data_IF_412183695776
#
_entry.id   IF_412183695776
#
_cell.length_a   1.000
_cell.length_b   1.000
_cell.length_c   1.000
_cell.angle_alpha   90.00
_cell.angle_beta   90.00
_cell.angle_gamma   90.00
#
_symmetry.space_group_name_H-M   'P 1'
#
loop_
_entity.id
_entity.type
_entity.pdbx_description
1 polymer ?
#
# COMPACT_ATOMS: atom_id res chain seq x y z
N UNK A 1 -12.51 30.39 44.34
CA UNK A 1 -13.30 30.59 43.50
C UNK A 1 -13.14 31.32 42.20
N UNK A 2 -12.45 32.48 42.72
CA UNK A 2 -12.08 33.90 41.34
C UNK A 2 -10.30 33.61 41.18
N UNK A 3 -9.62 32.28 41.71
CA UNK A 3 -8.35 31.67 40.67
C UNK A 3 -8.36 31.05 39.49
N UNK A 4 -9.45 30.19 39.34
CA UNK A 4 -9.59 29.42 38.15
C UNK A 4 -9.81 30.04 36.88
N UNK A 5 -10.75 30.83 36.93
CA UNK A 5 -11.72 31.43 36.33
C UNK A 5 -10.62 32.37 35.54
N UNK A 6 -9.50 32.78 36.29
CA UNK A 6 -8.61 34.26 35.74
C UNK A 6 -7.46 33.42 34.78
N UNK A 7 -7.40 31.95 34.92
CA UNK A 7 -6.09 31.59 34.71
C UNK A 7 -6.59 31.03 33.29
N UNK A 8 -7.68 30.25 32.99
CA UNK A 8 -8.37 30.06 31.81
C UNK A 8 -8.72 31.55 31.14
N UNK A 9 -9.11 32.65 31.36
CA UNK A 9 -9.05 33.73 30.56
C UNK A 9 -7.83 34.16 29.79
N UNK A 10 -6.67 33.91 30.66
CA UNK A 10 -5.28 34.29 30.42
C UNK A 10 -4.88 32.79 29.49
N UNK A 11 -5.34 32.02 29.54
CA UNK A 11 -4.72 31.03 28.64
C UNK A 11 -6.12 31.43 26.89
N UNK A 12 -7.08 31.43 27.11
CA UNK A 12 -8.24 32.13 25.98
C UNK A 12 -7.56 33.48 25.59
N UNK A 13 -6.68 34.53 26.15
CA UNK A 13 -6.07 35.04 25.34
C UNK A 13 -4.61 35.01 24.85
N UNK A 14 -4.42 34.02 25.05
CA UNK A 14 -2.94 33.52 24.82
C UNK A 14 -3.87 33.06 23.00
N UNK A 15 -4.36 31.98 23.41
CA UNK A 15 -4.82 31.04 22.30
C UNK A 15 -5.73 32.15 20.88
N UNK A 16 -6.07 33.52 21.63
CA UNK A 16 -6.66 34.49 20.55
C UNK A 16 -5.26 34.79 19.83
N UNK A 17 -4.61 35.22 20.24
CA UNK A 17 -2.77 35.57 19.96
C UNK A 17 -2.59 34.68 18.83
N UNK A 18 -2.48 33.31 19.10
CA UNK A 18 -2.08 32.10 18.08
C UNK A 18 -3.08 31.76 16.65
N UNK A 19 -4.22 32.31 17.21
CA UNK A 19 -5.41 32.16 16.16
C UNK A 19 -5.07 33.48 15.05
N UNK A 20 -5.20 34.42 15.54
CA UNK A 20 -5.18 35.37 14.34
C UNK A 20 -3.75 35.89 13.57
N UNK A 21 -2.52 34.74 13.94
CA UNK A 21 -1.12 34.71 12.82
C UNK A 21 -1.55 33.54 11.71
N UNK A 22 -2.48 32.78 12.34
CA UNK A 22 -2.44 32.25 10.86
C UNK A 22 -3.88 32.58 10.05
N UNK A 23 -3.71 32.62 8.67
CA UNK A 23 -4.60 33.26 7.77
C UNK A 23 -5.81 33.03 7.94
N UNK A 24 -6.72 32.80 8.99
CA UNK A 24 -7.65 32.10 8.81
C UNK A 24 -8.79 33.01 10.61
N UNK A 25 -9.61 33.33 9.89
CA UNK A 25 -10.12 34.76 11.44
C UNK A 25 -11.34 33.17 12.15
N UNK A 26 -10.74 32.69 12.89
CA UNK A 26 -11.47 31.74 14.37
C UNK A 26 -11.40 32.64 15.12
N UNK A 27 -13.07 33.24 15.28
CA UNK A 27 -12.97 33.65 16.32
C UNK A 27 -13.20 33.28 17.76
N UNK A 28 -12.68 33.45 18.82
CA UNK A 28 -12.87 33.36 20.60
C UNK A 28 -14.48 32.94 20.61
N UNK A 29 -14.91 33.24 20.91
CA UNK A 29 -16.57 32.73 20.28
C UNK A 29 -17.06 31.42 19.92
N UNK A 30 -16.16 31.42 18.69
CA UNK A 30 -16.03 30.09 18.35
C UNK A 30 -14.74 28.84 18.80
N UNK A 31 -14.21 29.37 19.86
CA UNK A 31 -13.55 28.03 20.60
C UNK A 31 -14.17 28.10 21.69
N UNK A 32 -14.29 29.50 22.53
CA UNK A 32 -15.63 28.92 23.66
C UNK A 32 -16.63 27.74 23.02
N UNK A 33 -17.36 28.21 22.41
CA UNK A 33 -18.41 27.26 21.80
C UNK A 33 -17.92 25.80 21.69
N UNK A 34 -17.18 25.53 20.94
CA UNK A 34 -16.91 24.23 20.32
C UNK A 34 -16.08 23.89 22.13
N UNK A 35 -15.22 24.34 22.72
CA UNK A 35 -15.29 23.63 24.18
C UNK A 35 -16.84 23.14 24.96
N UNK A 36 -17.14 24.18 25.00
CA UNK A 36 -18.66 24.13 25.51
C UNK A 36 -19.60 22.77 24.67
N UNK A 37 -19.62 22.62 23.81
CA UNK A 37 -19.72 21.96 23.35
C UNK A 37 -19.26 20.21 23.64
N UNK A 38 -17.40 20.29 23.49
CA UNK A 38 -17.15 18.77 23.86
C UNK A 38 -17.48 19.24 25.56
N UNK A 39 -17.69 20.02 26.40
CA UNK A 39 -18.02 19.76 27.70
C UNK A 39 -19.33 19.23 27.79
N UNK A 40 -20.12 18.87 26.76
CA UNK A 40 -21.39 18.46 26.91
C UNK A 40 -20.84 17.07 26.01
N UNK A 41 -20.22 16.70 26.10
CA UNK A 41 -19.55 14.75 25.54
C UNK A 41 -20.20 14.96 23.60
N UNK A 42 -20.20 16.11 23.27
CA UNK A 42 -20.47 16.09 21.66
C UNK A 42 -18.68 15.65 21.13
N UNK A 43 -18.72 14.23 20.41
CA UNK A 43 -17.61 14.10 20.03
C UNK A 43 -17.04 15.52 18.68
N UNK A 44 -15.88 15.49 18.60
CA UNK A 44 -15.15 16.60 18.26
C UNK A 44 -15.62 17.11 16.50
N UNK A 45 -16.01 16.29 15.67
CA UNK A 45 -16.32 16.22 14.61
C UNK A 45 -17.75 16.85 14.64
N UNK A 46 -18.68 16.03 15.42
CA UNK A 46 -19.95 16.50 15.60
C UNK A 46 -20.35 17.85 16.20
N UNK A 47 -19.34 18.40 17.43
CA UNK A 47 -19.12 19.35 17.53
C UNK A 47 -18.89 20.85 16.45
N UNK A 48 -17.60 19.97 15.66
CA UNK A 48 -17.20 21.12 14.74
C UNK A 48 -18.09 21.25 13.36
N UNK A 49 -19.07 20.24 13.38
CA UNK A 49 -20.21 20.19 12.54
C UNK A 49 -21.20 21.33 12.44
N UNK A 50 -21.66 20.86 13.48
CA UNK A 50 -22.67 21.88 14.77
C UNK A 50 -22.25 23.30 14.66
N UNK A 51 -21.15 23.60 15.10
CA UNK A 51 -20.70 25.33 14.96
C UNK A 51 -20.86 25.38 13.57
N UNK A 52 -19.50 24.97 12.83
CA UNK A 52 -19.67 25.27 11.59
C UNK A 52 -21.51 25.53 10.70
N UNK A 53 -22.27 24.57 11.43
CA UNK A 53 -23.63 25.21 10.59
C UNK A 53 -24.34 25.84 11.26
N UNK A 54 -24.00 26.18 12.73
CA UNK A 54 -24.58 27.77 13.33
C UNK A 54 -23.91 28.88 12.60
N UNK A 55 -22.90 28.82 12.18
CA UNK A 55 -22.24 29.82 11.94
C UNK A 55 -22.42 30.15 10.15
N UNK A 56 -23.47 29.15 9.35
CA UNK A 56 -23.93 29.12 8.20
C UNK A 56 -22.59 28.68 6.96
N UNK A 57 -21.93 27.88 7.73
CA UNK A 57 -20.56 27.27 6.89
C UNK A 57 -20.60 26.12 6.83
N UNK A 58 -20.10 25.56 5.65
CA UNK A 58 -20.05 24.44 5.15
C UNK A 58 -19.35 23.24 5.50
N UNK A 59 -19.33 22.05 5.45
CA UNK A 59 -18.51 20.81 5.98
C UNK A 59 -16.96 20.77 5.85
N UNK A 60 -16.98 21.78 4.96
CA UNK A 60 -14.78 22.21 4.70
C UNK A 60 -14.55 22.95 5.91
N UNK A 61 -15.60 23.86 6.13
CA UNK A 61 -15.19 24.36 7.38
C UNK A 61 -15.47 23.90 8.93
N UNK A 62 -15.94 23.27 8.86
CA UNK A 62 -15.61 21.95 9.93
C UNK A 62 -14.59 20.99 10.49
N UNK A 63 -14.00 20.61 8.87
CA UNK A 63 -13.09 20.11 9.25
C UNK A 63 -11.49 21.21 9.35
N UNK A 64 -11.75 22.39 8.59
CA UNK A 64 -10.80 23.14 8.83
C UNK A 64 -10.67 23.86 10.65
N UNK A 65 -12.02 23.68 11.13
CA UNK A 65 -11.86 23.91 12.40
C UNK A 65 -11.70 23.03 13.31
N UNK A 66 -11.78 21.61 12.90
CA UNK A 66 -11.37 20.32 13.66
C UNK A 66 -9.69 20.75 13.45
N UNK A 67 -8.92 20.75 12.43
CA UNK A 67 -7.66 20.69 11.90
C UNK A 67 -6.84 22.04 12.54
N UNK A 68 -7.40 22.80 13.17
CA UNK A 68 -6.93 23.84 13.76
C UNK A 68 -6.88 23.64 15.36
N UNK A 69 -8.13 23.50 15.93
CA UNK A 69 -8.17 23.34 17.28
C UNK A 69 -7.93 22.08 17.71
N UNK A 70 -8.33 21.08 17.58
CA UNK A 70 -7.37 20.05 17.83
C UNK A 70 -5.97 19.89 18.50
N UNK A 71 -4.98 20.22 17.18
CA UNK A 71 -3.66 20.38 17.87
C UNK A 71 -3.24 21.63 18.98
N UNK A 72 -4.01 22.37 18.94
CA UNK A 72 -3.99 23.48 19.75
C UNK A 72 -4.57 23.03 21.05
N UNK A 73 -5.25 21.80 21.35
CA UNK A 73 -5.88 21.22 22.75
C UNK A 73 -4.36 20.39 23.14
N UNK A 74 -3.33 19.62 22.28
CA UNK A 74 -2.57 18.82 22.42
C UNK A 74 -1.67 19.91 23.69
N UNK A 75 -1.69 20.83 23.18
CA UNK A 75 -0.72 22.03 24.61
C UNK A 75 -1.08 22.42 25.62
N UNK A 76 -2.66 21.23 26.19
CA UNK A 76 -3.56 21.70 26.91
C UNK A 76 -3.80 20.27 28.12
N UNK A 77 -1.98 19.65 28.45
CA UNK A 77 -2.79 18.55 29.08
C UNK A 77 -3.38 18.66 30.36
N UNK A 78 -4.41 17.93 30.65
CA UNK A 78 -5.68 18.24 31.99
C UNK A 78 -5.46 16.40 31.71
N UNK A 79 -6.11 15.65 32.79
CA UNK A 79 -6.26 14.20 33.21
C UNK A 79 -7.65 14.09 32.43
N UNK A 80 -8.82 14.71 32.17
CA UNK A 80 -9.69 14.48 31.65
C UNK A 80 -9.48 14.77 29.95
N UNK A 81 -8.40 15.26 29.20
CA UNK A 81 -7.68 14.85 28.17
C UNK A 81 -7.10 13.58 27.70
N UNK A 82 -6.11 13.41 28.68
CA UNK A 82 -5.98 11.64 28.88
C UNK A 82 -6.84 10.20 28.70
N UNK A 83 -7.31 10.63 29.15
CA UNK A 83 -9.10 9.65 29.61
C UNK A 83 -9.67 9.86 28.04
N UNK A 84 -10.06 10.75 27.83
CA UNK A 84 -10.50 11.26 26.32
C UNK A 84 -10.35 10.71 25.29
N UNK A 85 -8.79 10.82 24.92
CA UNK A 85 -8.15 10.59 23.81
C UNK A 85 -7.77 8.61 23.83
N UNK A 86 -8.18 8.28 24.66
CA UNK A 86 -8.45 6.55 24.72
C UNK A 86 -9.34 6.01 24.21
N UNK A 87 -10.44 6.75 24.90
CA UNK A 87 -12.37 6.29 24.68
C UNK A 87 -12.67 6.68 23.32
N UNK A 88 -11.50 8.02 22.50
CA UNK A 88 -12.39 8.50 20.72
C UNK A 88 -11.30 7.86 20.24
N UNK A 89 -10.03 7.30 20.68
CA UNK A 89 -9.33 5.76 19.44
C UNK A 89 -10.13 4.39 19.11
N UNK A 90 -11.35 4.59 20.27
CA UNK A 90 -12.17 3.59 20.58
C UNK A 90 -13.65 3.64 19.21
N UNK A 91 -13.59 4.74 19.40
CA UNK A 91 -15.39 4.97 18.97
C UNK A 91 -14.66 5.65 17.69
N UNK A 92 -13.87 5.85 16.92
CA UNK A 92 -13.29 6.22 15.39
C UNK A 92 -13.29 4.76 14.90
N UNK A 93 -13.27 3.76 15.29
CA UNK A 93 -13.68 2.67 14.72
C UNK A 93 -14.80 2.11 13.99
N UNK A 94 -15.30 3.03 13.10
CA UNK A 94 -16.83 2.76 12.32
C UNK A 94 -16.76 2.87 11.05
N UNK A 95 -15.56 3.66 10.37
CA UNK A 95 -15.15 4.35 9.12
C UNK A 95 -13.83 4.65 9.15
N UNK A 96 -13.01 3.41 8.23
CA UNK A 96 -12.22 3.76 7.98
C UNK A 96 -11.62 5.09 6.77
N UNK A 97 -10.87 5.94 7.08
CA UNK A 97 -9.91 6.67 6.25
C UNK A 97 -9.20 5.98 4.92
N UNK A 98 -9.63 6.28 3.19
CA UNK A 98 -8.95 5.62 2.83
C UNK A 98 -7.69 6.31 2.27
N UNK A 99 -6.50 5.83 2.54
CA UNK A 99 -5.01 6.44 2.53
C UNK A 99 -4.54 6.08 0.95
N UNK A 100 -4.12 7.06 0.29
CA UNK A 100 -3.91 6.60 -1.77
C UNK A 100 -2.02 6.87 -0.96
N UNK A 101 -2.15 5.23 -1.30
CA UNK A 101 -0.40 5.44 -1.45
C UNK A 101 0.45 5.06 -3.11
N UNK A 102 0.96 5.85 -2.97
CA UNK A 102 1.48 5.82 -4.77
C UNK A 102 3.05 5.53 -5.45
N UNK A 103 2.78 4.39 -5.80
CA UNK A 103 4.55 3.73 -6.30
C UNK A 103 4.50 4.18 -7.62
N UNK A 104 5.68 4.44 -7.67
CA UNK A 104 6.29 4.97 -9.63
C UNK A 104 8.24 4.61 -9.21
N UNK A 105 8.60 3.83 -10.52
CA UNK A 105 9.98 3.71 -10.97
C UNK A 105 10.78 4.82 -11.86
N UNK A 106 11.63 4.89 -11.65
CA UNK A 106 12.94 6.33 -12.06
C UNK A 106 13.86 5.40 -12.28
N UNK A 107 14.69 6.15 -13.31
CA UNK A 107 15.99 5.68 -13.44
C UNK A 107 16.79 7.07 -14.02
N UNK A 108 17.85 6.96 -12.61
CA UNK A 108 18.86 8.50 -13.01
C UNK A 108 19.49 7.93 -13.84
N UNK A 109 20.57 8.96 -14.37
CA UNK A 109 21.72 8.39 -15.31
C UNK A 109 22.72 9.65 -14.71
N UNK A 110 24.31 8.81 -14.73
CA UNK A 110 25.32 10.04 -13.70
C UNK A 110 25.76 10.92 -15.26
N UNK A 111 25.18 10.76 -16.11
CA UNK A 111 25.56 11.95 -16.75
C UNK A 111 23.98 12.60 -17.81
N UNK A 112 23.25 12.67 -16.73
CA UNK A 112 22.26 13.60 -17.05
C UNK A 112 22.31 15.07 -16.22
N UNK A 113 23.55 15.37 -16.63
CA UNK A 113 23.59 16.50 -16.20
C UNK A 113 23.10 17.83 -17.20
N UNK A 114 23.19 19.22 -16.70
CA UNK A 114 23.01 20.26 -17.26
C UNK A 114 23.65 20.18 -18.75
N UNK A 115 22.49 20.20 -19.54
CA UNK A 115 22.99 20.37 -20.84
C UNK A 115 23.68 21.92 -21.67
N UNK A 116 23.61 22.82 -20.35
CA UNK A 116 24.22 24.17 -20.76
C UNK A 116 25.12 24.82 -19.90
N UNK A 117 25.99 25.29 -20.64
CA UNK A 117 27.55 25.88 -19.10
C UNK A 117 28.18 27.05 -20.20
N UNK A 118 28.33 27.70 -19.37
CA UNK A 118 29.22 29.31 -19.62
C UNK A 118 30.81 28.72 -20.28
N UNK A 119 31.23 28.54 -21.36
CA UNK A 119 32.98 28.46 -21.70
C UNK A 119 33.07 30.12 -22.33
N UNK A 120 34.49 29.91 -22.05
CA UNK A 120 35.00 31.05 -22.69
C UNK A 120 35.05 31.19 -23.92
N UNK A 121 34.77 32.16 -25.39
CA UNK A 121 34.80 32.21 -26.39
C UNK A 121 35.58 31.35 -27.44
N UNK A 122 35.62 30.31 -27.98
CA UNK A 122 36.75 29.53 -28.70
C UNK A 122 36.57 28.21 -27.93
N UNK A 123 36.31 27.93 -26.85
CA UNK A 123 36.17 26.54 -25.41
C UNK A 123 34.78 25.98 -25.84
N UNK A 124 35.08 24.47 -26.27
CA UNK A 124 34.05 23.86 -26.17
C UNK A 124 34.21 23.04 -25.15
N UNK A 125 33.09 22.93 -24.03
CA UNK A 125 33.77 21.57 -22.63
C UNK A 125 33.06 20.74 -22.81
N UNK A 126 34.31 19.50 -23.02
CA UNK A 126 33.99 17.99 -23.59
C UNK A 126 32.93 17.58 -22.48
N UNK A 127 31.76 17.20 -23.27
CA UNK A 127 30.73 16.09 -22.39
C UNK A 127 31.06 14.87 -22.58
N UNK A 128 30.69 13.74 -21.73
CA UNK A 128 30.84 12.48 -21.68
C UNK A 128 29.39 12.16 -22.48
N UNK A 129 29.91 11.70 -23.97
CA UNK A 129 28.69 11.04 -24.64
C UNK A 129 27.60 10.11 -24.50
N UNK A 130 28.24 9.14 -23.11
CA UNK A 130 27.60 8.33 -22.97
C UNK A 130 26.42 8.72 -22.23
N UNK A 131 25.37 8.27 -21.32
CA UNK A 131 24.83 8.23 -20.18
C UNK A 131 25.36 7.64 -19.16
N UNK A 132 26.45 7.24 -18.87
CA UNK A 132 27.15 6.96 -17.68
C UNK A 132 26.12 5.64 -17.13
N UNK A 133 26.70 5.19 -15.86
CA UNK A 133 26.06 4.76 -14.59
C UNK A 133 24.71 4.90 -14.67
N UNK A 134 23.51 4.05 -14.29
CA UNK A 134 22.30 4.45 -14.26
C UNK A 134 22.09 3.91 -12.96
N UNK A 135 21.28 4.55 -11.96
CA UNK A 135 20.71 4.06 -10.36
C UNK A 135 19.09 4.01 -10.89
N UNK A 136 18.39 2.80 -10.65
CA UNK A 136 17.37 2.61 -10.37
C UNK A 136 16.36 2.82 -8.99
N UNK A 137 15.49 3.23 -8.83
CA UNK A 137 14.94 3.77 -8.15
C UNK A 137 13.41 3.22 -8.23
N UNK A 138 12.47 2.89 -7.05
CA UNK A 138 11.39 2.19 -7.27
C UNK A 138 10.95 2.74 -5.30
N UNK A 139 9.84 2.91 -5.30
CA UNK A 139 9.37 4.01 -4.05
C UNK A 139 8.11 4.05 -3.57
N UNK A 140 7.72 3.89 -2.65
CA UNK A 140 6.29 4.18 -2.38
C UNK A 140 6.10 5.82 -1.61
N UNK A 141 5.28 6.57 -2.12
CA UNK A 141 4.64 8.00 -1.60
C UNK A 141 3.44 7.74 -0.99
N UNK A 142 3.05 8.72 -0.46
CA UNK A 142 1.93 9.26 0.15
C UNK A 142 2.09 10.94 0.64
N UNK A 143 0.94 11.50 0.08
CA UNK A 143 0.94 13.20 0.83
C UNK A 143 1.70 13.01 2.11
N UNK A 144 0.85 12.50 3.00
CA UNK A 144 1.28 13.09 4.62
C UNK A 144 3.25 13.02 4.87
N UNK A 145 3.83 11.72 4.63
CA UNK A 145 5.01 11.77 5.28
C UNK A 145 6.01 12.10 4.01
N UNK A 146 5.61 11.59 2.93
CA UNK A 146 6.35 11.85 1.55
C UNK A 146 6.66 10.44 1.29
N UNK A 147 7.64 9.74 1.76
CA UNK A 147 8.33 8.30 1.47
C UNK A 147 7.77 7.41 2.59
N UNK A 148 7.47 6.25 2.06
CA UNK A 148 7.29 5.56 3.25
C UNK A 148 8.09 4.80 3.71
N UNK A 149 8.16 4.84 5.22
CA UNK A 149 9.67 4.03 5.90
C UNK A 149 9.10 4.55 7.43
N UNK A 150 9.54 3.61 7.84
CA UNK A 150 9.95 3.60 9.21
C UNK A 150 10.26 4.28 10.02
N UNK A 151 9.67 4.94 11.30
CA UNK A 151 10.31 5.93 12.11
C UNK A 151 11.57 4.96 12.87
N UNK A 152 12.35 6.48 13.23
CA UNK A 152 13.58 5.75 14.29
C UNK A 152 13.26 4.91 14.88
N UNK A 153 12.13 5.26 16.18
CA UNK A 153 11.25 4.67 17.04
C UNK A 153 11.26 3.02 16.81
N UNK A 154 10.35 2.47 15.60
CA UNK A 154 10.10 1.53 14.84
C UNK A 154 11.15 0.94 14.60
N UNK A 155 11.90 1.16 13.86
CA UNK A 155 13.55 0.35 13.24
C UNK A 155 13.82 0.04 14.87
N UNK A 156 14.26 1.13 15.66
CA UNK A 156 14.53 0.03 16.80
C UNK A 156 13.58 -0.98 17.82
N UNK A 157 12.57 -0.86 17.53
CA UNK A 157 11.52 -2.24 17.97
C UNK A 157 11.90 -3.07 16.76
N UNK A 158 11.73 -2.97 15.30
CA UNK A 158 12.06 -4.23 14.26
C UNK A 158 13.62 -4.48 14.72
N UNK A 159 14.61 -4.22 15.29
CA UNK A 159 16.21 -4.48 15.55
C UNK A 159 15.71 -5.38 16.76
N UNK A 160 14.64 -5.42 17.52
CA UNK A 160 15.08 -6.61 18.66
C UNK A 160 13.82 -7.22 18.60
N UNK A 161 13.50 -7.43 17.33
CA UNK A 161 12.54 -8.52 16.66
C UNK A 161 13.32 -10.57 16.13
N UNK A 162 13.06 -11.49 16.41
CA UNK A 162 13.53 -12.50 15.89
C UNK A 162 13.93 -12.47 14.32
N UNK A 163 14.86 -12.62 13.74
CA UNK A 163 15.25 -12.81 12.34
C UNK A 163 14.00 -13.20 11.04
N UNK A 164 13.23 -14.27 12.02
CA UNK A 164 12.06 -15.25 11.40
C UNK A 164 10.50 -13.95 10.69
N UNK A 165 10.63 -12.62 11.86
CA UNK A 165 9.47 -11.70 11.66
C UNK A 165 10.13 -10.50 11.68
N UNK A 166 11.66 -10.09 12.25
CA UNK A 166 11.88 -8.63 12.02
C UNK A 166 11.34 -8.64 10.28
N UNK A 167 11.84 -7.29 10.03
CA UNK A 167 11.68 -6.40 8.77
C UNK A 167 12.99 -6.23 8.37
N UNK A 168 13.33 -6.82 7.02
CA UNK A 168 14.47 -6.85 6.27
C UNK A 168 15.28 -5.34 5.44
N UNK A 169 13.99 -4.93 5.33
CA UNK A 169 14.44 -4.09 4.60
C UNK A 169 13.51 -2.25 5.77
N UNK A 170 13.66 -1.69 6.32
CA UNK A 170 12.96 -0.71 6.78
C UNK A 170 12.67 0.69 6.25
N UNK A 171 13.28 1.40 4.96
CA UNK A 171 12.67 1.87 3.45
C UNK A 171 11.83 1.23 2.64
N UNK A 172 10.66 1.68 2.68
CA UNK A 172 9.98 0.90 1.56
C UNK A 172 9.41 -0.77 1.29
N UNK A 173 8.85 -1.07 1.73
CA UNK A 173 7.30 -2.18 1.71
C UNK A 173 7.67 -3.22 2.31
N UNK A 174 7.26 -3.94 3.76
CA UNK A 174 6.85 -4.84 4.11
C UNK A 174 5.22 -4.69 5.06
N UNK A 175 5.45 -4.05 5.70
CA UNK A 175 3.69 -3.82 6.43
C UNK A 175 4.38 -1.92 6.73
N UNK A 176 3.42 -1.23 7.20
CA UNK A 176 3.19 -0.36 7.95
C UNK A 176 2.29 0.05 8.03
N UNK A 177 1.86 -1.06 9.71
CA UNK A 177 0.49 -0.18 10.34
C UNK A 177 0.29 1.09 10.69
N UNK A 178 -0.44 1.55 9.70
CA UNK A 178 -1.08 3.06 9.13
C UNK A 178 -2.02 3.78 10.57
N UNK A 179 -1.80 2.87 11.78
CA UNK A 179 -2.78 3.75 12.50
C UNK A 179 -4.43 2.22 12.05
N UNK A 180 -4.76 2.35 13.82
CA UNK A 180 -5.48 1.53 13.44
C UNK A 180 -6.84 2.64 12.34
N UNK A 181 -8.07 2.50 12.33
CA UNK A 181 -9.13 2.91 11.07
C UNK A 181 -8.53 3.73 9.74
N UNK A 182 -7.21 3.02 9.52
CA UNK A 182 -6.92 3.61 7.93
C UNK A 182 -7.25 2.29 6.76
N UNK A 183 -7.82 2.52 6.05
CA UNK A 183 -7.38 1.73 4.99
C UNK A 183 -6.89 2.00 3.55
N UNK A 184 -5.48 1.24 3.31
CA UNK A 184 -4.75 1.92 2.28
C UNK A 184 -5.36 1.26 0.67
N UNK A 185 -5.36 2.61 -0.20
CA UNK A 185 -5.49 2.36 -1.22
C UNK A 185 -3.70 2.41 -2.29
N UNK A 186 -3.03 1.45 -2.60
CA UNK A 186 -2.17 0.94 -3.39
C UNK A 186 -2.28 1.65 -4.76
N UNK A 187 -1.75 2.47 -5.54
CA UNK A 187 -1.93 3.02 -6.87
C UNK A 187 -0.66 2.71 -7.43
N UNK A 188 -0.30 2.13 -8.98
CA UNK A 188 1.00 1.69 -9.28
C UNK A 188 0.86 0.74 -10.84
N UNK A 189 1.43 1.70 -11.52
CA UNK A 189 0.95 1.63 -13.14
C UNK A 189 0.61 -0.05 -13.70
N UNK A 190 0.82 -0.12 -14.74
CA UNK A 190 0.59 -1.51 -15.10
C UNK A 190 1.75 -2.39 -15.76
N UNK A 191 3.39 -2.02 -15.09
CA UNK A 191 4.47 -2.06 -15.39
C UNK A 191 4.39 -3.78 -15.59
N UNK A 192 5.06 -4.21 -16.48
CA UNK A 192 5.39 -5.93 -16.65
C UNK A 192 6.07 -6.41 -15.42
N UNK A 193 6.74 -5.42 -14.81
CA UNK A 193 7.09 -6.30 -13.12
C UNK A 193 5.85 -6.07 -12.31
N UNK A 194 5.01 -5.21 -12.36
CA UNK A 194 3.72 -5.68 -11.43
C UNK A 194 2.62 -6.70 -11.86
N UNK A 195 2.95 -6.97 -13.06
CA UNK A 195 2.08 -8.04 -13.42
C UNK A 195 2.95 -9.68 -13.28
N UNK A 196 4.49 -9.64 -12.14
CA UNK A 196 4.87 -10.40 -12.27
C UNK A 196 3.86 -11.49 -11.31
N UNK A 197 4.16 -12.74 -11.58
CA UNK A 197 3.85 -13.86 -11.18
C UNK A 197 5.02 -14.06 -9.69
N UNK A 198 4.51 -14.70 -8.50
CA UNK A 198 4.79 -15.61 -7.45
C UNK A 198 6.63 -16.64 -8.36
N UNK A 199 7.18 -16.84 -7.65
CA UNK A 199 8.17 -17.56 -8.16
C UNK A 199 7.63 -19.15 -8.50
N UNK A 200 6.42 -19.37 -7.32
CA UNK A 200 6.06 -20.93 -7.30
C UNK A 200 4.43 -20.59 -7.66
N UNK A 201 4.06 -19.62 -8.79
CA UNK A 201 2.64 -19.42 -9.22
C UNK A 201 2.22 -20.46 -10.15
N UNK A 202 1.06 -21.05 -9.98
CA UNK A 202 0.33 -22.58 -11.23
C UNK A 202 0.51 -21.01 -12.45
N UNK A 203 2.13 -21.54 -13.19
CA UNK A 203 1.85 -20.98 -14.45
C UNK A 203 2.23 -22.18 -15.60
N UNK A 204 1.34 -22.62 -16.14
CA UNK A 204 1.87 -23.83 -17.47
C UNK A 204 2.91 -23.40 -17.97
N UNK A 205 3.53 -22.68 -18.50
CA UNK A 205 4.72 -22.24 -19.16
C UNK A 205 6.14 -22.95 -18.01
N UNK A 206 5.83 -22.76 -16.79
CA UNK A 206 6.73 -23.21 -15.88
C UNK A 206 6.62 -24.49 -16.20
N UNK A 207 5.63 -25.17 -16.15
CA UNK A 207 5.57 -27.06 -16.19
C UNK A 207 6.32 -27.72 -17.20
N UNK A 208 6.60 -28.71 -16.97
CA UNK A 208 7.13 -29.86 -18.23
C UNK A 208 5.90 -30.52 -18.45
N UNK A 209 5.91 -31.53 -19.32
CA UNK A 209 5.20 -32.14 -20.15
C UNK A 209 4.97 -33.35 -19.30
N UNK A 210 6.13 -33.67 -19.05
CA UNK A 210 6.55 -35.04 -18.64
C UNK A 210 6.81 -34.36 -17.07
N UNK A 211 6.47 -35.25 -15.84
CA UNK A 211 6.77 -35.24 -14.34
C UNK A 211 8.16 -34.54 -14.53
N UNK A 212 8.89 -34.06 -13.33
CA UNK A 212 9.99 -33.72 -12.77
C UNK A 212 10.72 -33.18 -13.87
N UNK A 213 10.51 -33.09 -15.11
CA UNK A 213 11.18 -32.36 -16.33
C UNK A 213 11.67 -30.75 -15.85
N UNK A 214 10.99 -29.93 -14.74
CA UNK A 214 11.26 -28.38 -14.64
C UNK A 214 11.83 -28.88 -13.26
N UNK A 215 13.14 -28.20 -12.54
CA UNK A 215 12.72 -28.22 -11.17
C UNK A 215 12.01 -27.27 -10.02
N UNK A 216 11.35 -26.52 -10.81
CA UNK A 216 10.45 -25.72 -10.23
C UNK A 216 9.80 -26.28 -9.61
N UNK A 217 8.78 -26.15 -8.17
CA UNK A 217 7.97 -26.44 -7.28
C UNK A 217 6.88 -25.98 -7.18
N UNK A 218 6.16 -25.94 -8.61
CA UNK A 218 4.63 -24.92 -8.22
C UNK A 218 4.31 -24.62 -6.62
N UNK A 219 2.91 -24.22 -6.37
CA UNK A 219 2.36 -24.01 -5.42
C UNK A 219 1.56 -24.88 -5.48
N UNK A 220 0.74 -25.17 -4.14
CA UNK A 220 -0.43 -25.81 -3.94
C UNK A 220 -2.06 -25.16 -4.40
N UNK A 221 -2.55 -25.57 -5.32
CA UNK A 221 -3.87 -25.66 -6.03
C UNK A 221 -5.03 -25.23 -5.29
N UNK A 222 -5.84 -24.67 -4.88
CA UNK A 222 -6.77 -23.92 -4.12
C UNK A 222 -8.37 -23.82 -5.25
N UNK A 223 -9.21 -24.63 -5.09
CA UNK A 223 -10.61 -23.92 -5.37
C UNK A 223 -11.48 -23.51 -4.54
N UNK A 224 -12.92 -22.77 -5.74
CA UNK A 224 -13.36 -21.97 -4.85
C UNK A 224 -13.64 -23.03 -3.48
N UNK A 225 -14.30 -24.17 -3.79
CA UNK A 225 -14.80 -25.06 -2.57
C UNK A 225 -13.96 -25.54 -1.51
N UNK A 226 -12.63 -25.00 -1.41
CA UNK A 226 -11.68 -25.14 -0.38
C UNK A 226 -10.99 -25.99 -0.44
N UNK A 227 -11.32 -27.27 -1.67
CA UNK A 227 -10.44 -28.24 -2.14
C UNK A 227 -8.94 -27.70 -2.46
N UNK A 228 -8.43 -28.60 -2.30
CA UNK A 228 -6.74 -28.69 -2.62
C UNK A 228 -6.69 -29.36 -3.75
N UNK A 229 -5.33 -28.64 -4.38
CA UNK A 229 -4.87 -30.00 -5.72
C UNK A 229 -3.58 -29.58 -5.57
N UNK A 230 -2.62 -31.11 -4.82
CA UNK A 230 -0.73 -31.10 -4.91
C UNK A 230 -0.57 -30.70 -5.98
N UNK A 231 0.25 -30.06 -6.27
CA UNK A 231 1.43 -29.68 -7.51
C UNK A 231 2.44 -30.60 -7.44
N UNK A 232 2.82 -31.38 -6.60
CA UNK A 232 3.92 -32.29 -6.40
C UNK A 232 3.28 -33.34 -6.08
N UNK A 233 4.60 -34.43 -6.28
CA UNK A 233 4.37 -35.72 -5.49
C UNK A 233 5.57 -36.43 -5.06
N UNK A 234 5.72 -37.66 -4.31
CA UNK A 234 6.52 -38.39 -4.12
C UNK A 234 6.43 -39.95 -5.16
N UNK A 235 7.95 -39.45 -5.56
CA UNK A 235 8.19 -41.26 -6.13
C UNK A 235 8.05 -42.09 -5.51
N UNK A 236 8.78 -43.62 -6.21
CA UNK A 236 9.05 -44.26 -5.26
C UNK A 236 9.97 -44.36 -4.57
N UNK A 237 11.02 -43.48 -4.55
CA UNK A 237 12.11 -43.57 -3.50
C UNK A 237 12.02 -42.28 -2.80
N UNK A 238 10.69 -42.03 -2.55
CA UNK A 238 10.58 -40.93 -1.47
C UNK A 238 10.67 -39.06 -1.80
N UNK A 239 11.36 -38.61 -2.98
CA UNK A 239 11.88 -37.69 -3.58
C UNK A 239 10.80 -36.84 -4.15
N UNK A 240 10.32 -35.51 -3.44
CA UNK A 240 9.22 -35.08 -3.85
C UNK A 240 9.63 -34.54 -5.81
N UNK A 241 8.91 -34.48 -6.37
CA UNK A 241 8.82 -34.03 -7.67
C UNK A 241 7.72 -33.47 -8.25
N UNK A 242 7.69 -32.29 -9.08
CA UNK A 242 6.82 -31.63 -9.70
C UNK A 242 5.63 -32.36 -10.71
N UNK A 243 4.45 -32.15 -10.60
CA UNK A 243 4.03 -32.91 -11.51
C UNK A 243 3.60 -31.91 -13.08
N UNK A 244 3.89 -32.65 -13.76
CA UNK A 244 4.13 -32.80 -15.51
C UNK A 244 2.39 -31.98 -15.80
N UNK A 245 2.72 -31.54 -16.83
CA UNK A 245 1.28 -31.15 -17.49
C UNK A 245 0.08 -32.20 -18.09
N UNK A 246 1.09 -33.60 -18.50
CA UNK A 246 0.00 -34.47 -18.65
C UNK A 246 -0.64 -35.21 -17.55
N UNK A 247 -0.10 -35.02 -16.23
CA UNK A 247 -0.17 -35.75 -14.91
C UNK A 247 -1.51 -35.30 -14.40
N UNK A 248 -1.02 -33.68 -14.59
CA UNK A 248 -2.45 -32.96 -13.86
C UNK A 248 -3.57 -32.80 -14.98
N UNK A 249 -3.44 -33.05 -15.94
CA UNK A 249 -4.79 -33.23 -17.06
C UNK A 249 -5.16 -34.72 -16.56
N UNK A 250 -4.37 -36.06 -16.64
CA UNK A 250 -5.29 -37.03 -16.44
C UNK A 250 -5.97 -36.97 -15.36
N UNK A 251 -5.59 -36.36 -14.00
CA UNK A 251 -5.70 -36.53 -12.78
C UNK A 251 -7.07 -35.45 -12.89
N UNK A 252 -7.57 -34.59 -13.64
CA UNK A 252 -8.47 -33.86 -13.62
C UNK A 252 -9.41 -34.65 -14.57
N UNK A 253 -9.21 -35.67 -15.86
CA UNK A 253 -10.05 -35.92 -15.89
C UNK A 253 -9.97 -35.50 -17.43
N UNK A 254 -9.40 -34.17 -17.84
CA UNK A 254 -9.14 -33.34 -18.84
C UNK A 254 -8.07 -33.96 -19.73
N UNK A 255 -7.66 -35.13 -19.94
CA UNK A 255 -6.44 -35.02 -21.01
C UNK A 255 -7.11 -35.73 -22.36
N UNK A 256 -6.67 -35.29 -23.15
CA UNK A 256 -7.00 -35.63 -24.75
C UNK A 256 -5.85 -36.68 -24.86
N UNK A 257 -5.63 -37.48 -26.02
CA UNK A 257 -4.44 -38.10 -26.52
C UNK A 257 -3.92 -37.23 -27.18
N UNK A 258 -2.98 -37.39 -28.00
CA UNK A 258 -2.01 -36.94 -29.19
C UNK A 258 -2.05 -34.85 -29.23
N UNK A 259 -2.47 -34.80 -28.24
CA UNK A 259 -2.53 -33.22 -28.07
C UNK A 259 -0.54 -32.69 -28.05
N UNK A 260 -0.53 -31.57 -28.72
CA UNK A 260 0.95 -31.05 -28.33
C UNK A 260 0.64 -30.59 -26.97
N UNK A 261 1.79 -29.78 -26.85
CA UNK A 261 2.50 -29.39 -25.52
C UNK A 261 1.32 -27.97 -25.68
N UNK A 262 2.16 -26.77 -26.42
CA UNK A 262 1.56 -25.27 -26.86
C UNK A 262 1.79 -25.43 -28.12
N UNK A 263 0.30 -25.14 -29.09
CA UNK A 263 -0.18 -24.81 -29.99
C UNK A 263 0.98 -23.60 -30.67
N UNK A 264 1.19 -23.54 -31.92
CA UNK A 264 1.60 -22.13 -32.70
C UNK A 264 1.06 -20.78 -32.13
N UNK A 265 -0.57 -20.77 -32.08
CA UNK A 265 -1.33 -19.87 -32.17
C UNK A 265 -1.16 -19.70 -30.61
N UNK A 266 -0.88 -20.69 -29.46
CA UNK A 266 -0.97 -20.22 -28.14
C UNK A 266 0.53 -19.79 -28.31
N UNK A 267 1.73 -19.73 -29.21
CA UNK A 267 2.75 -19.50 -28.79
C UNK A 267 3.03 -18.03 -28.96
N UNK A 268 1.98 -17.54 -29.58
CA UNK A 268 1.96 -15.69 -30.03
C UNK A 268 0.89 -15.29 -28.82
N UNK A 269 0.71 -15.78 -28.20
CA UNK A 269 -0.54 -15.31 -27.05
C UNK A 269 -1.18 -15.02 -27.24
N UNK A 270 -2.01 -15.75 -28.76
CA UNK A 270 -3.35 -15.53 -29.01
C UNK A 270 -3.64 -16.49 -29.31
N UNK A 271 -4.29 -17.28 -28.07
CA UNK A 271 -5.06 -18.50 -27.71
C UNK A 271 -6.56 -18.06 -28.27
N UNK A 272 -7.28 -18.91 -28.74
CA UNK A 272 -8.68 -18.82 -29.40
C UNK A 272 -9.45 -19.29 -28.27
N UNK A 273 -10.52 -18.26 -27.78
CA UNK A 273 -11.14 -18.42 -26.46
C UNK A 273 -12.46 -19.23 -26.38
N UNK A 274 -12.60 -19.73 -28.23
CA UNK A 274 -13.66 -20.48 -28.01
C UNK A 274 -13.14 -22.12 -28.19
N UNK A 275 -11.49 -22.07 -28.71
CA UNK A 275 -11.71 -23.63 -28.54
C UNK A 275 -10.41 -23.82 -27.48
N UNK A 276 -10.75 -24.28 -26.06
CA UNK A 276 -10.09 -24.45 -25.20
C UNK A 276 -9.01 -25.84 -25.78
N UNK A 277 -9.59 -27.21 -26.42
CA UNK A 277 -8.75 -27.89 -26.39
C UNK A 277 -7.84 -27.79 -27.73
N UNK A 278 -7.29 -27.26 -28.05
CA UNK A 278 -5.88 -26.73 -29.01
C UNK A 278 -4.63 -27.40 -28.81
N UNK A 279 -4.48 -27.49 -27.18
CA UNK A 279 -3.36 -27.71 -27.21
C UNK A 279 -3.24 -27.92 -25.63
N UNK A 280 -2.64 -29.02 -24.68
CA UNK A 280 -2.42 -29.06 -23.39
C UNK A 280 -2.19 -28.06 -22.54
N UNK A 281 -1.52 -27.40 -22.74
CA UNK A 281 -1.23 -26.03 -22.14
C UNK A 281 -2.33 -24.71 -21.94
N UNK A 282 -3.40 -24.86 -23.06
CA UNK A 282 -3.99 -24.22 -23.09
C UNK A 282 -5.32 -24.50 -22.18
N UNK A 283 -5.55 -26.14 -22.32
CA UNK A 283 -6.92 -27.08 -21.43
C UNK A 283 -6.42 -26.57 -19.81
N UNK A 284 -5.45 -26.56 -19.58
CA UNK A 284 -4.91 -26.44 -18.20
C UNK A 284 -4.38 -24.79 -17.90
N UNK A 285 -4.19 -24.09 -18.64
CA UNK A 285 -4.17 -22.47 -18.21
C UNK A 285 -5.65 -22.13 -18.09
N UNK A 286 -6.49 -23.05 -18.91
CA UNK A 286 -8.12 -22.39 -18.42
C UNK A 286 -8.55 -22.57 -17.44
N UNK A 287 -8.16 -23.46 -16.78
CA UNK A 287 -8.48 -24.30 -15.60
C UNK A 287 -8.31 -23.18 -14.61
N UNK A 288 -9.94 -22.94 -13.44
CA UNK A 288 -9.57 -21.97 -12.65
C UNK A 288 -8.71 -21.74 -11.46
N UNK A 289 -8.01 -22.21 -11.38
CA UNK A 289 -6.55 -22.21 -10.40
C UNK A 289 -5.47 -22.02 -11.16
N UNK A 290 -5.25 -21.86 -12.25
CA UNK A 290 -4.22 -21.33 -12.96
C UNK A 290 -4.87 -20.16 -13.69
N UNK A 291 -5.94 -20.11 -13.64
CA UNK A 291 -6.34 -18.48 -14.60
C UNK A 291 -6.74 -17.31 -13.24
N UNK A 292 -7.19 -17.75 -12.24
CA UNK A 292 -7.44 -17.02 -11.30
C UNK A 292 -5.57 -16.19 -10.10
N UNK A 293 -4.93 -17.09 -10.68
CA UNK A 293 -3.74 -16.44 -10.80
C UNK A 293 -3.52 -15.43 -10.48
N UNK A 294 -2.97 -14.17 -9.57
CA UNK A 294 -2.90 -13.31 -9.77
C UNK A 294 -1.48 -12.91 -9.48
N UNK A 295 -1.09 -11.51 -10.02
CA UNK A 295 0.83 -11.00 -9.32
C UNK A 295 1.24 -11.50 -8.09
N UNK A 296 2.06 -11.82 -7.93
CA UNK A 296 2.73 -11.58 -6.79
C UNK A 296 2.48 -9.93 -6.04
N UNK A 297 2.18 -8.88 -6.41
CA UNK A 297 1.37 -8.00 -5.40
C UNK A 297 -0.05 -7.78 -5.53
#
# INVERSE_FOLDING_TARGET
>A
LNSSVNDDNSKLLSLNAQLKTKTIDINLNTTRQFLHLMNQRYAKMKASKLLAKSLGKGPWHAQLMLAILCPLLEFYECEDVVEYKNDFLQEMSSEAEIISVTQDEATLYANNSVKQYWSPKGEYGLQRKSQGLSIYISDFVYETIRRLKLSDYEIAINDLLPDSICFKYTEAGVAIYLGINHDTLFMFDNSSNHGSFAEDALLVLQMGMKDGTKKLLLCTSKYRDGSEYVMTYRNSNGVLKPKGIRRALEERGLWIPDLIKKCNTCKKNKPDPTNLNCCTSHILSAQSDFASQRSHL
#
